data_IF_500648796944
#
_entry.id   IF_500648796944
#
_cell.length_a   1.000
_cell.length_b   1.000
_cell.length_c   1.000
_cell.angle_alpha   90.00
_cell.angle_beta   90.00
_cell.angle_gamma   90.00
#
_symmetry.space_group_name_H-M   'P 1'
#
loop_
_entity.id
_entity.type
_entity.pdbx_description
1 polymer ?
#
# COMPACT_ATOMS: atom_id res chain seq x y z
N UNK A 1 -3.29 -25.17 -21.12
CA UNK A 1 -3.45 -23.43 -20.73
C UNK A 1 -2.99 -23.12 -19.41
N UNK A 2 -1.65 -22.04 -19.11
CA UNK A 2 -1.76 -21.96 -17.71
C UNK A 2 -2.28 -20.49 -17.57
N UNK A 3 -2.56 -20.36 -16.41
CA UNK A 3 -3.04 -19.32 -15.57
C UNK A 3 -1.79 -18.51 -14.64
N UNK A 4 -1.81 -17.23 -14.59
CA UNK A 4 -1.13 -16.62 -13.52
C UNK A 4 -1.68 -15.27 -13.14
N UNK A 5 -1.65 -15.62 -11.89
CA UNK A 5 -2.13 -14.32 -10.92
C UNK A 5 -1.28 -13.43 -9.96
N UNK A 6 -1.86 -12.47 -9.64
CA UNK A 6 -0.59 -11.29 -8.69
C UNK A 6 -0.30 -11.64 -7.41
N UNK A 7 -1.79 -12.81 -6.54
CA UNK A 7 -0.93 -13.29 -5.28
C UNK A 7 -2.11 -14.57 -5.01
N UNK A 8 -1.41 -14.96 -3.80
CA UNK A 8 -2.17 -16.31 -3.46
C UNK A 8 -3.81 -15.90 -2.98
N UNK A 9 -4.50 -15.18 -2.38
CA UNK A 9 -5.67 -15.09 -2.02
C UNK A 9 -6.15 -15.13 -4.06
N UNK A 10 -5.77 -14.45 -4.69
CA UNK A 10 -5.88 -14.48 -5.62
C UNK A 10 -6.33 -16.18 -6.68
N UNK A 11 -5.11 -16.73 -6.48
CA UNK A 11 -4.81 -18.54 -7.00
C UNK A 11 -5.74 -19.02 -6.21
N UNK A 12 -5.88 -19.36 -4.69
CA UNK A 12 -6.62 -19.49 -4.39
C UNK A 12 -8.53 -19.71 -4.91
N UNK A 13 -8.73 -18.20 -4.95
CA UNK A 13 -10.25 -18.07 -5.51
C UNK A 13 -10.34 -18.87 -6.64
N UNK A 14 -8.97 -18.91 -7.49
CA UNK A 14 -8.69 -19.64 -8.70
C UNK A 14 -9.37 -21.35 -8.83
N UNK A 15 -8.62 -21.35 -7.83
CA UNK A 15 -8.75 -23.39 -7.50
C UNK A 15 -10.12 -23.55 -7.10
N UNK A 16 -10.69 -22.43 -5.73
CA UNK A 16 -11.96 -22.86 -5.90
C UNK A 16 -13.01 -22.87 -6.57
N UNK A 17 -13.26 -21.38 -7.66
CA UNK A 17 -14.02 -21.91 -8.19
C UNK A 17 -14.10 -22.23 -10.00
N UNK A 18 -12.74 -22.95 -10.34
CA UNK A 18 -12.35 -23.66 -11.57
C UNK A 18 -11.74 -24.78 -11.35
N UNK A 19 -12.33 -26.33 -10.62
CA UNK A 19 -11.51 -27.40 -10.29
C UNK A 19 -10.71 -27.63 -11.25
N UNK A 20 -9.68 -27.89 -11.19
CA UNK A 20 -8.00 -28.55 -12.11
C UNK A 20 -7.10 -27.45 -12.30
N UNK A 21 -7.33 -25.83 -12.11
CA UNK A 21 -6.94 -24.93 -12.58
C UNK A 21 -5.80 -24.69 -11.03
N UNK A 22 -5.08 -24.60 -11.40
CA UNK A 22 -3.72 -24.23 -10.49
C UNK A 22 -2.56 -23.08 -11.05
N UNK A 23 -3.73 -21.83 -10.44
CA UNK A 23 -2.35 -20.57 -11.17
C UNK A 23 -1.28 -20.31 -10.60
N UNK A 24 -0.12 -19.81 -11.48
CA UNK A 24 1.01 -19.49 -10.92
C UNK A 24 1.16 -18.35 -10.37
N UNK A 25 1.64 -17.87 -9.61
CA UNK A 25 1.40 -16.82 -8.89
C UNK A 25 2.52 -15.82 -8.98
N UNK A 26 2.69 -14.75 -9.58
CA UNK A 26 3.46 -13.78 -10.00
C UNK A 26 3.59 -12.40 -9.28
N UNK A 27 4.12 -11.94 -8.74
CA UNK A 27 3.83 -11.16 -7.25
C UNK A 27 4.22 -10.15 -8.48
N UNK A 28 3.79 -8.69 -8.21
CA UNK A 28 4.34 -7.34 -8.44
C UNK A 28 5.06 -6.53 -7.57
N UNK A 29 6.53 -6.97 -7.72
CA UNK A 29 7.81 -6.48 -6.83
C UNK A 29 7.92 -4.92 -6.93
N UNK A 30 7.83 -3.92 -5.66
CA UNK A 30 8.75 -2.74 -6.23
C UNK A 30 9.76 -2.70 -6.45
N UNK A 31 10.07 -1.74 -7.46
CA UNK A 31 11.95 -1.76 -7.61
C UNK A 31 11.74 -0.81 -7.67
N UNK A 32 13.00 0.21 -7.07
CA UNK A 32 13.18 1.79 -7.02
C UNK A 32 14.45 2.26 -6.07
N UNK A 33 14.92 3.45 -6.50
CA UNK A 33 16.36 3.81 -5.92
C UNK A 33 16.43 3.66 -4.48
N UNK A 34 17.64 3.58 -3.89
CA UNK A 34 18.21 3.66 -2.91
C UNK A 34 18.12 5.03 -2.50
N UNK A 35 18.13 5.20 -0.97
CA UNK A 35 18.03 6.15 -0.31
C UNK A 35 17.14 6.80 0.10
N UNK A 36 16.87 8.67 0.56
CA UNK A 36 15.52 8.94 1.58
C UNK A 36 15.50 9.79 1.40
N UNK A 37 14.06 10.16 0.36
CA UNK A 37 13.54 12.07 0.35
C UNK A 37 13.05 12.21 1.42
N UNK A 38 13.31 13.53 2.50
CA UNK A 38 13.25 14.05 2.88
C UNK A 38 12.38 14.93 3.73
N UNK A 39 11.00 14.21 3.20
CA UNK A 39 9.04 15.01 3.17
C UNK A 39 9.17 16.24 4.62
N UNK A 40 10.16 15.73 5.50
CA UNK A 40 9.79 16.85 6.51
C UNK A 40 10.51 17.76 6.22
N UNK A 41 11.55 18.44 6.18
CA UNK A 41 12.40 18.73 6.17
C UNK A 41 11.60 19.74 4.49
N UNK A 42 11.57 19.14 3.67
CA UNK A 42 10.63 19.82 2.38
C UNK A 42 9.53 20.38 2.91
N UNK A 43 8.19 20.20 3.62
CA UNK A 43 7.28 20.51 4.36
C UNK A 43 7.15 21.00 5.39
N UNK A 44 8.16 21.44 6.13
CA UNK A 44 8.69 21.88 7.40
C UNK A 44 7.40 21.10 8.34
N UNK A 45 6.98 19.72 8.22
CA UNK A 45 7.03 19.47 9.33
C UNK A 45 7.97 19.29 10.46
N UNK A 46 7.30 18.80 12.01
CA UNK A 46 8.10 19.09 12.99
C UNK A 46 8.59 17.56 13.42
N UNK A 47 9.67 17.57 13.76
CA UNK A 47 10.26 15.98 13.80
C UNK A 47 9.51 14.90 14.48
N UNK A 48 9.28 15.53 15.60
CA UNK A 48 7.97 14.38 16.90
C UNK A 48 6.72 14.61 15.91
N UNK A 49 6.57 15.06 15.09
CA UNK A 49 5.02 14.40 14.67
C UNK A 49 5.42 13.12 13.43
N UNK A 50 3.79 12.70 13.53
CA UNK A 50 4.27 11.45 12.63
C UNK A 50 3.26 11.83 11.17
N UNK A 51 4.21 11.61 10.72
CA UNK A 51 4.17 11.29 9.19
C UNK A 51 3.72 10.67 8.40
N UNK A 52 2.23 10.29 7.61
CA UNK A 52 1.69 9.62 7.01
C UNK A 52 1.41 9.66 5.10
N UNK A 53 1.72 8.51 4.58
CA UNK A 53 1.81 8.80 3.40
C UNK A 53 0.76 8.32 2.64
N UNK A 54 -0.36 9.00 1.44
CA UNK A 54 -0.74 8.76 0.81
C UNK A 54 0.02 8.82 -0.51
N UNK A 55 0.58 7.66 -1.27
CA UNK A 55 1.54 7.77 -2.66
C UNK A 55 0.54 6.93 -4.06
N UNK A 56 0.37 8.05 -4.78
CA UNK A 56 -0.20 7.36 -6.62
C UNK A 56 -1.30 8.15 -6.85
N UNK A 57 -2.59 7.29 -7.61
CA UNK A 57 -3.88 8.17 -7.80
C UNK A 57 -4.80 8.53 -6.85
N UNK A 58 -5.21 9.62 -7.18
CA UNK A 58 -6.07 10.28 -6.07
C UNK A 58 -7.40 10.36 -6.86
N UNK A 59 -7.85 9.18 -6.45
CA UNK A 59 -9.10 8.51 -7.28
C UNK A 59 -10.11 8.16 -6.32
N UNK A 60 -11.86 8.28 -6.55
CA UNK A 60 -12.33 7.18 -5.90
C UNK A 60 -12.19 5.52 -5.48
N UNK A 61 -12.64 4.44 -4.59
CA UNK A 61 -12.56 3.51 -4.13
C UNK A 61 -10.67 3.67 -3.26
N UNK A 62 -10.27 4.51 -2.89
CA UNK A 62 -8.88 5.05 -2.57
C UNK A 62 -9.29 5.73 -0.99
N UNK A 63 -10.43 6.04 -0.26
CA UNK A 63 -10.64 6.26 0.90
C UNK A 63 -10.16 7.56 0.95
N UNK A 64 -9.42 8.52 0.16
CA UNK A 64 -9.32 10.15 -0.19
C UNK A 64 -10.09 11.00 0.56
N UNK A 65 -11.52 11.26 0.59
CA UNK A 65 -12.60 11.64 1.45
C UNK A 65 -12.04 11.35 2.86
N UNK A 66 -12.30 9.75 3.36
CA UNK A 66 -11.84 9.02 4.41
C UNK A 66 -10.61 10.26 5.08
N UNK A 67 -9.17 9.97 4.30
CA UNK A 67 -8.72 10.41 4.90
C UNK A 67 -8.45 11.81 5.26
N UNK A 68 -8.76 12.74 4.57
CA UNK A 68 -9.40 14.08 4.40
C UNK A 68 -9.89 14.56 5.60
N UNK A 69 -10.85 13.59 5.83
CA UNK A 69 -11.75 13.68 7.52
C UNK A 69 -11.35 13.50 8.90
N UNK A 70 -10.87 11.99 8.58
CA UNK A 70 -9.63 12.04 9.76
C UNK A 70 -8.58 12.66 10.07
N UNK A 71 -7.93 13.03 9.10
CA UNK A 71 -6.67 14.33 9.79
C UNK A 71 -7.39 15.44 9.97
N UNK A 72 -8.19 15.82 9.44
CA UNK A 72 -8.78 17.32 10.05
C UNK A 72 -9.37 17.38 11.03
N UNK A 73 -9.37 15.85 11.89
CA UNK A 73 -10.00 16.21 13.50
C UNK A 73 -8.76 16.01 14.37
N UNK A 74 -8.02 15.20 14.19
CA UNK A 74 -6.45 15.10 14.63
C UNK A 74 -5.51 16.17 14.78
N UNK A 75 -4.76 16.39 15.97
CA UNK A 75 -3.72 17.06 16.08
C UNK A 75 -2.42 16.40 16.87
N UNK A 76 -1.29 16.60 15.61
CA UNK A 76 0.54 15.95 16.14
C UNK A 76 0.69 15.13 14.79
N UNK A 77 -0.35 14.72 13.98
CA UNK A 77 -0.03 13.89 13.04
C UNK A 77 -0.23 14.60 11.30
N UNK A 78 0.67 14.30 11.10
CA UNK A 78 0.75 15.05 9.64
C UNK A 78 0.43 14.51 8.01
N UNK A 79 -0.10 14.11 7.09
CA UNK A 79 -0.22 13.14 5.83
C UNK A 79 -0.54 14.23 4.73
N UNK A 80 0.65 13.37 4.04
CA UNK A 80 1.42 14.04 2.61
C UNK A 80 0.45 12.90 1.66
N UNK A 81 -0.04 13.93 0.88
CA UNK A 81 -0.70 12.91 -0.70
C UNK A 81 -0.09 13.56 -1.95
N UNK A 82 0.75 12.38 -2.30
CA UNK A 82 1.39 12.19 -3.02
C UNK A 82 0.82 12.01 -4.96
N UNK A 83 1.12 12.57 -5.96
CA UNK A 83 -0.22 12.29 -6.70
C UNK A 83 -0.43 12.97 -7.32
N UNK A 84 -1.85 12.29 -8.52
CA UNK A 84 -2.53 13.39 -9.10
C UNK A 84 -3.75 12.49 -9.36
N UNK A 85 -4.98 13.37 -9.67
CA UNK A 85 -5.91 12.12 -10.00
C UNK A 85 -7.02 13.12 -9.92
N UNK A 86 -8.19 12.65 -10.23
CA UNK A 86 -9.68 13.01 -10.39
C UNK A 86 -9.83 13.74 -9.06
N UNK A 87 -9.62 13.14 -7.73
CA UNK A 87 -9.93 14.53 -6.12
C UNK A 87 -8.90 14.94 -6.20
N UNK A 88 -8.10 15.02 -6.97
CA UNK A 88 -6.83 16.51 -6.99
C UNK A 88 -7.52 18.01 -6.04
N UNK A 89 -8.82 18.23 -6.67
CA UNK A 89 -9.39 19.60 -6.32
C UNK A 89 -9.45 19.81 -4.82
N UNK A 90 -10.09 18.00 -4.33
CA UNK A 90 -10.04 17.89 -2.80
C UNK A 90 -8.99 17.90 -1.91
N UNK A 91 -8.17 17.39 -2.26
CA UNK A 91 -6.77 17.26 -1.39
C UNK A 91 -6.34 18.53 -1.36
N UNK A 92 -6.10 19.50 -2.64
CA UNK A 92 -5.66 20.56 -2.41
C UNK A 92 -6.52 21.80 -1.18
N UNK A 93 -7.74 21.41 -1.78
CA UNK A 93 -8.97 22.20 -0.76
C UNK A 93 -8.64 22.10 0.58
N UNK A 94 -8.30 20.97 0.92
CA UNK A 94 -8.06 20.63 2.13
C UNK A 94 -6.13 21.00 2.86
N UNK A 95 -5.42 20.89 2.14
CA UNK A 95 -4.14 21.23 2.10
C UNK A 95 -4.31 22.64 2.78
N UNK A 96 -5.14 23.51 1.77
CA UNK A 96 -5.10 25.35 1.56
C UNK A 96 -5.76 25.51 3.55
N UNK A 97 -6.25 24.41 4.02
CA UNK A 97 -7.28 24.83 5.24
C UNK A 97 -6.65 24.38 6.34
N UNK A 98 -6.10 23.03 6.27
CA UNK A 98 -5.16 22.12 7.53
C UNK A 98 -3.99 22.01 7.15
N UNK A 99 -3.41 22.77 8.38
CA UNK A 99 -1.63 22.50 8.16
C UNK A 99 -1.19 21.38 8.43
N UNK A 100 -1.91 20.18 9.03
CA UNK A 100 -1.35 19.08 8.84
C UNK A 100 -1.67 18.21 7.50
N UNK A 101 -2.37 18.62 6.78
CA UNK A 101 -2.74 17.94 5.51
C UNK A 101 -1.67 18.76 3.95
N UNK A 102 -0.89 17.57 3.55
CA UNK A 102 -0.16 18.17 2.56
C UNK A 102 -0.54 17.45 0.89
N UNK A 103 0.08 18.07 0.12
CA UNK A 103 -0.19 17.69 -1.09
C UNK A 103 1.62 18.25 -1.69
N UNK A 104 1.97 17.06 -2.62
CA UNK A 104 2.75 16.93 -3.55
C UNK A 104 2.96 16.05 -5.13
N UNK A 105 2.51 17.10 -5.86
CA UNK A 105 3.04 16.55 -7.48
C UNK A 105 3.26 14.76 -7.47
N UNK A 106 3.23 13.70 -8.73
CA UNK A 106 3.88 12.93 -8.51
C UNK A 106 4.92 12.81 -8.75
N UNK A 107 5.87 11.51 -8.40
CA UNK A 107 7.39 11.89 -8.58
C UNK A 107 7.51 10.25 -9.20
N UNK A 108 8.72 10.32 -9.87
CA UNK A 108 8.90 9.10 -10.92
C UNK A 108 9.05 7.64 -9.90
N UNK A 109 8.16 6.70 -10.75
CA UNK A 109 8.39 5.26 -9.96
C UNK A 109 9.87 5.02 -9.22
N UNK A 110 11.00 5.07 -9.48
CA UNK A 110 12.34 4.54 -9.01
C UNK A 110 12.40 5.53 -7.97
N UNK A 111 11.63 6.70 -7.83
CA UNK A 111 11.80 7.85 -6.10
C UNK A 111 11.13 7.17 -5.54
N UNK A 112 9.97 6.41 -5.22
CA UNK A 112 8.73 6.13 -4.68
C UNK A 112 9.41 5.54 -3.22
N UNK A 113 10.38 4.41 -3.24
CA UNK A 113 10.97 3.91 -2.47
C UNK A 113 11.11 4.95 -1.43
N UNK A 114 12.35 5.61 -2.01
CA UNK A 114 12.96 6.66 -1.44
C UNK A 114 12.18 7.50 -0.62
N UNK A 115 11.14 7.76 -1.33
CA UNK A 115 10.38 8.96 -0.62
C UNK A 115 9.51 7.98 0.93
N UNK A 116 8.67 6.75 0.37
CA UNK A 116 8.23 6.34 1.32
C UNK A 116 9.12 6.13 2.67
N UNK A 117 10.47 5.74 2.58
CA UNK A 117 11.45 6.00 3.64
C UNK A 117 11.74 6.81 4.62
N UNK A 118 11.23 8.06 3.87
CA UNK A 118 10.79 9.56 4.68
C UNK A 118 9.96 9.92 5.72
N UNK A 119 9.03 8.78 5.32
CA UNK A 119 7.68 8.88 6.28
C UNK A 119 7.26 7.79 7.22
N UNK A 120 6.94 7.88 8.02
CA UNK A 120 6.78 6.85 9.37
C UNK A 120 5.65 5.72 9.07
N UNK A 121 4.63 5.90 8.35
CA UNK A 121 3.37 5.30 8.02
C UNK A 121 2.85 5.17 6.60
N UNK A 122 2.60 4.22 6.21
CA UNK A 122 1.95 4.67 4.78
C UNK A 122 0.73 4.26 4.86
N UNK A 123 -0.43 4.95 3.99
CA UNK A 123 -1.95 4.74 4.03
C UNK A 123 -2.21 3.67 3.11
N UNK A 124 -2.58 2.72 3.14
CA UNK A 124 -2.98 1.80 2.00
C UNK A 124 -4.63 1.13 2.07
N UNK A 125 -5.08 2.47 2.14
CA UNK A 125 -6.58 2.49 2.17
C UNK A 125 -7.69 2.49 1.03
N UNK A 126 -7.80 1.46 1.04
CA UNK A 126 -8.84 0.56 -0.15
C UNK A 126 -10.40 0.39 -0.20
N UNK A 127 -11.16 1.01 -0.67
CA UNK A 127 -12.36 0.44 -0.44
C UNK A 127 -12.73 -1.17 -0.94
N UNK A 128 -13.62 -1.76 0.26
CA UNK A 128 -13.48 -2.78 0.05
C UNK A 128 -15.25 -3.44 -0.88
N UNK A 129 -15.43 -2.61 -1.79
CA UNK A 129 -16.87 -2.64 -2.28
C UNK A 129 -16.64 -3.63 -3.25
N UNK A 130 -16.00 -4.22 -3.86
CA UNK A 130 -15.59 -5.82 -4.76
C UNK A 130 -14.98 -6.41 -4.39
N UNK A 131 -15.31 -7.71 -4.95
CA UNK A 131 -14.13 -8.92 -4.89
C UNK A 131 -12.94 -8.79 -5.45
N UNK A 132 -12.72 -7.78 -6.57
CA UNK A 132 -11.19 -7.55 -6.57
C UNK A 132 -10.07 -6.44 -6.18
N UNK A 133 -10.67 -5.69 -5.02
CA UNK A 133 -10.50 -4.89 -4.19
C UNK A 133 -9.95 -6.00 -2.73
N UNK A 134 -10.91 -6.76 -2.67
CA UNK A 134 -10.48 -7.58 -0.98
C UNK A 134 -9.05 -8.76 -1.01
N UNK A 135 -8.98 -8.84 -2.41
CA UNK A 135 -8.06 -9.86 -2.99
C UNK A 135 -7.02 -9.15 -3.41
N UNK A 136 -6.98 -7.96 -3.29
CA UNK A 136 -5.89 -7.39 -4.12
C UNK A 136 -4.56 -6.75 -3.26
N UNK A 137 -3.30 -7.04 -3.73
CA UNK A 137 -2.09 -6.23 -3.36
C UNK A 137 -1.65 -5.30 -3.54
N UNK A 138 -1.84 -4.32 -3.00
CA UNK A 138 -1.85 -2.72 -3.50
C UNK A 138 -0.17 -2.53 -3.92
N UNK A 139 0.04 -1.94 -4.70
CA UNK A 139 1.53 -2.04 -4.68
C UNK A 139 1.76 -0.49 -3.60
N UNK A 140 1.27 0.02 -3.35
CA UNK A 140 1.34 1.01 -2.33
C UNK A 140 1.87 0.21 -0.95
N UNK A 141 1.24 -0.76 -0.92
CA UNK A 141 1.40 -1.77 0.71
C UNK A 141 2.82 -2.33 0.49
N UNK A 142 3.04 -2.97 -0.46
CA UNK A 142 4.58 -3.56 -0.96
C UNK A 142 5.71 -2.48 -0.91
N UNK A 143 5.35 -1.56 -1.68
CA UNK A 143 6.11 -0.48 -1.64
C UNK A 143 6.60 -0.19 0.03
N UNK A 144 5.53 0.19 1.05
CA UNK A 144 6.00 0.27 1.92
C UNK A 144 6.90 -0.73 2.75
N UNK A 145 6.31 -1.91 2.49
CA UNK A 145 7.26 -3.11 3.02
C UNK A 145 8.81 -3.46 2.60
N UNK A 146 8.65 -3.11 1.11
CA UNK A 146 9.99 -2.73 0.61
C UNK A 146 11.18 -1.84 1.17
N UNK A 147 10.28 -0.43 1.45
CA UNK A 147 10.95 0.73 2.36
C UNK A 147 11.01 0.80 3.89
N UNK A 148 10.79 -0.49 4.39
CA UNK A 148 10.84 -0.60 6.14
C UNK A 148 9.94 -0.20 6.97
N UNK A 149 9.01 0.63 5.92
CA UNK A 149 7.68 1.48 6.73
C UNK A 149 6.25 0.76 6.94
N UNK A 150 5.78 0.41 7.98
CA UNK A 150 4.37 0.38 8.20
C UNK A 150 3.30 0.77 7.34
N UNK A 151 2.48 -0.31 6.52
CA UNK A 151 1.67 0.58 6.14
C UNK A 151 -0.11 0.40 7.17
N UNK A 152 -0.75 1.12 7.50
CA UNK A 152 -1.90 1.21 7.63
C UNK A 152 -2.99 0.61 6.29
N UNK A 153 -3.72 -0.29 6.39
CA UNK A 153 -3.88 -0.91 5.88
C UNK A 153 -5.64 -1.42 6.08
N UNK A 154 -6.97 -0.83 4.93
CA UNK A 154 -8.14 -1.85 4.73
C UNK A 154 -7.78 -3.66 4.97
N UNK A 155 -8.94 -3.71 5.26
CA UNK A 155 -9.14 -5.58 5.77
C UNK A 155 -9.26 -6.28 4.42
N UNK A 156 -8.45 -6.49 4.00
CA UNK A 156 -7.22 -6.99 2.55
C UNK A 156 -6.69 -8.08 3.09
N UNK A 157 -6.95 -9.32 2.22
CA UNK A 157 -7.04 -10.26 2.86
C UNK A 157 -5.17 -10.32 2.43
N UNK A 158 -4.71 -10.04 1.71
CA UNK A 158 -3.31 -10.22 1.41
C UNK A 158 -2.35 -9.05 2.64
N UNK A 159 -3.10 -7.90 2.86
CA UNK A 159 -2.47 -6.88 4.56
C UNK A 159 -2.67 -7.58 5.45
N UNK A 160 -4.15 -8.80 5.67
CA UNK A 160 -3.73 -9.85 6.78
C UNK A 160 -2.32 -10.97 6.70
N UNK A 161 -2.15 -11.23 5.22
CA UNK A 161 -1.34 -12.63 5.17
C UNK A 161 0.06 -12.47 5.22
N UNK A 162 0.29 -10.60 4.85
CA UNK A 162 1.97 -10.85 5.11
C UNK A 162 2.64 -9.60 6.29
N UNK A 163 1.59 -9.26 7.07
CA UNK A 163 0.80 -8.90 9.01
C UNK A 163 1.58 -9.58 9.88
N UNK A 164 0.48 -10.65 9.49
CA UNK A 164 0.68 -11.85 10.38
C UNK A 164 -0.11 -11.55 11.60
N UNK A 165 0.81 -11.49 12.58
CA UNK A 165 0.81 -10.65 14.12
C UNK A 165 0.55 -9.76 14.03
N UNK A 166 1.18 -9.06 13.28
CA UNK A 166 0.93 -7.22 13.55
C UNK A 166 -0.25 -7.06 13.06
N UNK A 167 -1.20 -7.81 12.45
CA UNK A 167 -1.95 -7.33 11.33
C UNK A 167 -3.45 -5.98 12.16
N UNK A 168 -3.15 -6.86 13.90
CA UNK A 168 -4.05 -6.05 15.04
C UNK A 168 -3.92 -4.73 14.89
N UNK A 169 -2.71 -4.33 14.71
CA UNK A 169 -2.34 -2.69 14.41
C UNK A 169 -2.55 -2.14 13.50
N UNK A 170 -2.18 -2.88 12.75
CA UNK A 170 -1.87 -2.32 11.17
C UNK A 170 -3.18 -2.80 9.98
N UNK A 171 -3.89 -3.09 10.85
CA UNK A 171 -5.31 -3.54 9.36
C UNK A 171 -6.67 -3.22 10.41
N UNK A 172 -7.39 -1.82 9.39
CA UNK A 172 -8.57 -1.94 10.01
C UNK A 172 -9.07 -2.21 9.55
N UNK A 173 -10.33 -2.67 10.48
CA UNK A 173 -11.13 -3.90 10.17
C UNK A 173 -12.41 -3.09 9.63
N UNK A 174 -12.47 -1.67 10.13
CA UNK A 174 -14.10 -0.57 9.77
C UNK A 174 -13.16 0.19 9.14
N UNK A 175 -12.22 0.85 8.19
CA UNK A 175 -12.03 2.34 7.95
C UNK A 175 -12.45 3.54 8.40
N UNK A 176 -13.97 3.33 8.58
CA UNK A 176 -14.63 4.66 8.16
C UNK A 176 -15.31 4.94 9.62
N UNK A 177 -14.71 3.60 10.59
CA UNK A 177 -15.02 3.74 12.24
C UNK A 177 -13.80 4.09 12.93
N UNK A 178 -12.65 2.99 12.70
CA UNK A 178 -11.66 3.05 13.31
C UNK A 178 -10.31 3.78 12.74
N UNK A 179 -10.57 4.96 11.36
CA UNK A 179 -9.29 5.56 11.24
C UNK A 179 -8.69 6.67 12.11
N UNK A 180 -9.70 7.66 12.43
CA UNK A 180 -9.49 8.39 13.72
C UNK A 180 -8.99 8.07 14.92
N UNK A 181 -9.60 6.73 15.14
CA UNK A 181 -8.64 6.20 16.49
C UNK A 181 -7.44 5.04 16.45
N UNK A 182 -7.33 5.07 14.77
CA UNK A 182 -5.76 4.55 14.68
C UNK A 182 -5.12 5.64 14.98
N UNK A 183 -4.92 6.75 14.10
CA UNK A 183 -4.37 7.75 14.43
C UNK A 183 -3.56 8.84 15.79
N UNK A 184 -4.89 8.14 17.08
CA UNK A 184 -4.46 8.50 18.04
C UNK A 184 -4.11 7.83 18.64
N UNK A 185 -4.03 6.91 17.95
CA UNK A 185 -3.64 5.16 18.84
C UNK A 185 -1.82 4.91 18.49
N UNK A 186 -1.80 4.93 17.17
CA UNK A 186 -0.69 4.45 16.85
C UNK A 186 0.42 5.58 17.57
N UNK A 187 1.57 4.92 17.68
CA UNK A 187 2.76 6.20 18.32
C UNK A 187 4.21 5.41 17.71
N UNK A 188 5.10 6.16 18.11
CA UNK A 188 6.41 6.07 17.15
C UNK A 188 7.26 4.78 18.14
N UNK A 189 6.58 3.85 18.98
CA UNK A 189 6.73 2.99 19.68
C UNK A 189 6.27 1.65 18.84
N UNK A 190 4.78 2.00 18.34
CA UNK A 190 4.71 0.60 17.29
C UNK A 190 5.71 0.82 16.22
N UNK A 191 6.05 2.00 15.65
CA UNK A 191 6.54 2.14 14.27
C UNK A 191 7.60 1.38 14.61
N UNK A 192 8.52 1.52 15.89
CA UNK A 192 9.54 0.91 15.99
C UNK A 192 9.88 0.09 16.46
N UNK A 193 8.76 -0.67 16.87
CA UNK A 193 8.44 -2.12 16.51
C UNK A 193 8.61 -3.05 15.58
N UNK A 194 7.50 -2.24 14.13
CA UNK A 194 7.48 -2.79 13.09
C UNK A 194 8.62 -3.87 12.52
N UNK A 195 8.45 -5.18 12.14
CA UNK A 195 8.85 -5.96 11.26
C UNK A 195 8.51 -5.68 10.25
N UNK A 196 9.22 -5.42 8.75
CA UNK A 196 8.97 -5.24 7.50
C UNK A 196 8.53 -6.78 7.26
N UNK A 197 7.38 -7.23 6.70
CA UNK A 197 7.37 -8.59 6.08
C UNK A 197 8.18 -8.44 4.91
N UNK A 198 8.80 -10.36 4.69
CA UNK A 198 9.40 -11.05 3.36
C UNK A 198 9.04 -10.63 2.26
N UNK A 199 9.00 -9.97 1.54
CA UNK A 199 8.24 -9.97 0.34
C UNK A 199 9.33 -10.38 -0.98
N UNK A 200 8.63 -10.84 -2.34
CA UNK A 200 8.86 -11.21 -3.25
C UNK A 200 9.69 -10.07 -3.58
N UNK A 201 10.95 -10.75 -4.59
CA UNK A 201 11.65 -10.00 -5.35
C UNK A 201 11.25 -9.80 -7.21
N UNK A 202 11.53 -9.01 -7.83
CA UNK A 202 11.32 -8.76 -9.00
C UNK A 202 11.96 -10.17 -9.70
N UNK A 203 13.01 -10.47 -9.47
CA UNK A 203 13.84 -11.64 -9.80
C UNK A 203 13.14 -12.65 -9.90
N UNK A 204 12.48 -13.26 -8.58
CA UNK A 204 11.60 -14.27 -8.48
C UNK A 204 10.83 -14.43 -8.95
N UNK A 205 9.75 -12.94 -9.10
CA UNK A 205 8.65 -13.42 -10.14
C UNK A 205 9.11 -13.28 -11.43
N UNK A 206 9.73 -12.83 -12.33
CA UNK A 206 10.19 -13.16 -13.67
C UNK A 206 10.80 -14.52 -13.76
N UNK A 207 11.35 -15.43 -12.76
CA UNK A 207 12.10 -16.40 -13.01
C UNK A 207 10.84 -17.35 -12.99
N UNK A 208 9.79 -17.44 -12.43
CA UNK A 208 8.41 -18.11 -11.91
C UNK A 208 7.78 -18.12 -13.31
N UNK A 209 7.30 -16.34 -13.55
CA UNK A 209 6.88 -16.55 -14.99
C UNK A 209 7.11 -17.02 -16.31
N UNK A 210 8.79 -16.81 -16.23
CA UNK A 210 9.42 -17.83 -17.14
C UNK A 210 9.17 -19.07 -17.16
N UNK A 211 8.93 -20.31 -15.77
CA UNK A 211 9.12 -21.80 -16.02
C UNK A 211 7.30 -21.61 -16.18
N UNK A 212 6.41 -20.68 -16.16
CA UNK A 212 4.87 -20.81 -16.45
C UNK A 212 5.34 -20.86 -18.37
N UNK A 213 5.89 -19.89 -18.85
CA UNK A 213 5.75 -19.99 -20.14
C UNK A 213 6.66 -21.22 -20.76
N UNK A 214 7.62 -21.60 -20.17
CA UNK A 214 7.84 -22.88 -21.00
C UNK A 214 7.54 -24.34 -20.32
N UNK A 215 6.64 -24.49 -19.45
CA UNK A 215 5.75 -25.32 -19.34
C UNK A 215 4.26 -25.17 -20.53
N UNK A 216 4.06 -24.29 -20.39
CA UNK A 216 2.76 -23.70 -21.23
C UNK A 216 3.43 -24.04 -23.12
N UNK A 217 4.64 -23.63 -23.41
CA UNK A 217 5.22 -24.25 -25.00
C UNK A 217 5.37 -25.81 -24.97
N UNK A 218 5.66 -26.23 -23.69
CA UNK A 218 5.90 -28.03 -24.07
C UNK A 218 4.62 -28.43 -24.26
N UNK A 219 3.50 -28.15 -23.53
CA UNK A 219 2.21 -28.56 -23.40
C UNK A 219 1.76 -28.74 -24.74
N UNK A 220 2.17 -27.78 -25.91
CA UNK A 220 1.55 -27.32 -26.96
C UNK A 220 2.64 -28.18 -27.83
N UNK A 221 3.97 -28.80 -27.28
CA UNK A 221 4.43 -29.78 -28.59
C UNK A 221 3.98 -31.26 -28.70
N UNK A 222 2.84 -31.37 -27.50
CA UNK A 222 2.31 -33.06 -27.84
C UNK A 222 0.85 -32.80 -28.10
#
# INVERSE_FOLDING_TARGET
DVVSVVNESIAQWYRDAYPGVDPVVVTNAPTGADGVIDLRAQLGIPKDALLYLHSGYLAPGRNIALILRAFAQVEGVHVVFVGAGALLPEVERAAATHPNIHHLPPVEPDQVLAMTRGTDVALCLIESGCLSHRLSTPNKMMEAFAAGVPALCSPLAEARRYLGEQADTWVLEDPEHDLVRALDRITREDIDAFTSPEIPTWEEGAARLREAYERALAARSH
#
